data_IF_459327768413
#
_entry.id   IF_459327768413
#
_cell.length_a   1.000
_cell.length_b   1.000
_cell.length_c   1.000
_cell.angle_alpha   90.00
_cell.angle_beta   90.00
_cell.angle_gamma   90.00
#
_symmetry.space_group_name_H-M   'P 1'
#
loop_
_entity.id
_entity.type
_entity.pdbx_description
1 polymer ?
#
# COMPACT_ATOMS: atom_id res chain seq x y z
N UNK A 1 26.65 5.74 -59.05
CA UNK A 1 25.30 5.89 -58.74
C UNK A 1 25.61 4.44 -57.32
N UNK A 2 26.35 3.54 -57.91
CA UNK A 2 26.04 2.09 -57.29
C UNK A 2 26.95 2.29 -56.06
N UNK A 3 28.08 3.16 -55.95
CA UNK A 3 28.48 3.43 -54.30
C UNK A 3 27.64 3.91 -53.15
N UNK A 4 26.85 4.54 -53.33
CA UNK A 4 26.04 5.35 -52.55
C UNK A 4 25.35 4.69 -51.88
N UNK A 5 24.33 3.44 -52.73
CA UNK A 5 23.35 2.57 -52.13
C UNK A 5 23.82 1.22 -51.20
N UNK A 6 25.41 1.12 -51.29
CA UNK A 6 25.86 -0.02 -50.96
C UNK A 6 25.99 0.25 -49.10
N UNK A 7 26.23 1.69 -48.57
CA UNK A 7 26.42 2.33 -47.80
C UNK A 7 25.19 2.39 -47.08
N UNK A 8 24.44 3.13 -47.30
CA UNK A 8 22.68 3.01 -47.32
C UNK A 8 21.96 1.85 -46.87
N UNK A 9 22.65 0.82 -47.41
CA UNK A 9 21.93 -0.58 -47.15
C UNK A 9 22.76 -1.25 -45.86
N UNK A 10 24.03 -1.14 -45.40
CA UNK A 10 24.78 -1.16 -44.33
C UNK A 10 24.35 -0.81 -43.00
N UNK A 11 23.97 0.77 -43.66
CA UNK A 11 23.45 1.71 -42.61
C UNK A 11 22.06 1.40 -41.87
N UNK A 12 21.24 0.88 -42.59
CA UNK A 12 19.73 0.14 -42.28
C UNK A 12 19.52 -1.39 -41.64
N UNK A 13 20.71 -2.15 -41.83
CA UNK A 13 20.56 -3.67 -41.81
C UNK A 13 21.90 -3.10 -40.27
N UNK A 14 22.12 -2.50 -39.56
CA UNK A 14 23.54 -1.95 -38.26
C UNK A 14 21.96 -1.62 -37.77
N UNK A 15 20.94 -0.95 -37.90
CA UNK A 15 19.95 0.14 -37.07
C UNK A 15 19.03 -1.07 -37.04
N UNK A 16 18.28 -1.69 -37.42
CA UNK A 16 17.85 -3.13 -37.58
C UNK A 16 18.75 -3.78 -36.65
N UNK A 17 19.19 -4.09 -36.68
CA UNK A 17 20.36 -5.08 -35.76
C UNK A 17 19.92 -4.37 -34.20
N UNK A 18 20.60 -3.09 -34.39
CA UNK A 18 20.82 -2.30 -33.24
C UNK A 18 19.42 -2.18 -32.37
N UNK A 19 18.21 -2.14 -33.25
CA UNK A 19 16.65 -2.70 -32.49
C UNK A 19 16.71 -3.43 -32.05
N UNK A 20 16.55 -4.74 -32.71
CA UNK A 20 17.09 -6.11 -32.56
C UNK A 20 17.35 -6.64 -31.05
N UNK A 21 18.85 -5.96 -30.59
CA UNK A 21 19.56 -5.85 -29.24
C UNK A 21 18.66 -4.40 -28.13
N UNK A 22 17.83 -3.67 -28.85
CA UNK A 22 17.39 -3.06 -27.86
C UNK A 22 16.37 -3.23 -27.70
N UNK A 23 15.42 -4.42 -28.11
CA UNK A 23 14.40 -5.23 -27.34
C UNK A 23 14.95 -6.20 -26.04
N UNK A 24 15.48 -5.28 -25.03
CA UNK A 24 16.04 -5.54 -23.81
C UNK A 24 14.90 -6.27 -22.73
N UNK A 25 15.33 -7.29 -22.14
CA UNK A 25 14.81 -7.70 -21.00
C UNK A 25 12.86 -7.15 -21.15
N UNK A 26 12.53 -8.08 -21.77
CA UNK A 26 10.59 -8.52 -21.85
C UNK A 26 10.99 -8.81 -20.25
N UNK A 27 10.58 -8.31 -18.81
CA UNK A 27 10.49 -8.75 -17.37
C UNK A 27 9.27 -10.00 -17.81
N UNK A 28 9.17 -11.23 -17.66
CA UNK A 28 8.24 -12.17 -17.81
C UNK A 28 6.93 -11.99 -17.33
N UNK A 29 6.14 -12.09 -17.99
CA UNK A 29 4.86 -11.63 -17.02
C UNK A 29 4.71 -12.83 -16.04
N UNK A 30 4.96 -14.38 -16.04
CA UNK A 30 5.05 -14.62 -15.26
C UNK A 30 5.53 -14.30 -13.84
N UNK A 31 6.91 -13.56 -13.99
CA UNK A 31 7.74 -12.98 -13.15
C UNK A 31 6.93 -11.94 -12.25
N UNK A 32 5.42 -11.18 -13.12
CA UNK A 32 5.08 -10.13 -12.75
C UNK A 32 3.99 -10.54 -11.79
N UNK A 33 3.16 -12.15 -11.82
CA UNK A 33 2.25 -12.83 -11.19
C UNK A 33 2.98 -12.86 -10.07
N UNK A 34 4.31 -13.77 -9.29
CA UNK A 34 4.30 -13.80 -8.57
C UNK A 34 4.87 -12.70 -7.31
N UNK A 35 5.23 -11.62 -7.90
CA UNK A 35 5.72 -10.49 -7.37
C UNK A 35 4.19 -9.82 -6.99
N UNK A 36 2.98 -10.58 -7.17
CA UNK A 36 1.88 -9.51 -6.85
C UNK A 36 1.36 -10.37 -5.47
N UNK A 37 1.81 -11.55 -5.18
CA UNK A 37 1.13 -12.68 -4.15
C UNK A 37 2.00 -12.09 -2.64
N UNK A 38 1.12 -12.22 -1.89
CA UNK A 38 1.96 -11.64 -0.06
C UNK A 38 2.59 -12.64 0.24
N UNK A 39 3.66 -12.95 0.69
CA UNK A 39 4.46 -14.14 1.23
C UNK A 39 5.28 -14.30 2.65
N UNK A 40 4.60 -14.65 3.09
CA UNK A 40 5.56 -15.09 4.47
C UNK A 40 6.54 -15.30 4.95
N UNK A 41 6.98 -16.11 3.82
CA UNK A 41 9.03 -15.99 3.34
C UNK A 41 9.48 -15.10 3.33
N UNK A 42 8.80 -14.20 2.69
CA UNK A 42 9.74 -13.05 2.27
C UNK A 42 9.45 -11.72 3.89
N UNK A 43 7.81 -12.04 4.12
CA UNK A 43 7.80 -11.39 5.17
C UNK A 43 8.77 -11.88 6.95
N UNK A 44 9.06 -13.37 6.50
CA UNK A 44 9.93 -13.81 7.83
C UNK A 44 11.42 -13.61 7.48
N UNK A 45 11.99 -13.44 6.13
CA UNK A 45 13.21 -13.04 5.75
C UNK A 45 13.58 -12.05 6.17
N UNK A 46 12.84 -10.98 5.98
CA UNK A 46 13.07 -9.05 6.17
C UNK A 46 12.93 -9.27 7.51
N UNK A 47 11.69 -10.10 8.55
CA UNK A 47 12.16 -9.45 9.77
C UNK A 47 13.39 -10.02 10.81
N UNK A 48 13.19 -11.15 10.01
CA UNK A 48 15.09 -11.44 10.70
C UNK A 48 16.14 -10.69 10.11
N UNK A 49 16.16 -10.02 9.21
CA UNK A 49 17.12 -9.05 8.84
C UNK A 49 17.20 -8.06 9.37
N UNK A 50 15.87 -7.52 10.24
CA UNK A 50 15.35 -6.23 10.86
C UNK A 50 15.90 -6.73 11.83
N UNK A 51 15.97 -7.49 12.55
CA UNK A 51 16.32 -8.03 14.23
C UNK A 51 17.96 -8.16 14.11
N UNK A 52 18.49 -8.60 13.16
CA UNK A 52 19.86 -8.84 13.00
C UNK A 52 20.59 -7.17 12.64
N UNK A 53 19.89 -6.59 11.78
CA UNK A 53 20.62 -5.23 11.68
C UNK A 53 20.56 -4.39 13.44
N UNK A 54 19.09 -4.39 14.00
CA UNK A 54 19.16 -3.63 15.32
C UNK A 54 20.23 -3.89 15.61
N UNK A 55 20.16 -5.30 16.06
CA UNK A 55 21.01 -5.92 17.11
C UNK A 55 22.76 -5.53 17.09
N UNK A 56 22.85 -5.44 15.39
CA UNK A 56 24.13 -4.74 15.07
C UNK A 56 24.60 -3.57 15.48
N UNK A 57 23.73 -2.42 14.87
CA UNK A 57 23.39 -0.98 15.20
C UNK A 57 23.36 -0.73 16.05
N UNK A 58 21.88 -0.96 17.06
CA UNK A 58 21.08 0.13 17.48
C UNK A 58 19.95 0.36 17.54
N UNK A 59 19.88 0.34 15.82
CA UNK A 59 18.63 1.17 15.14
C UNK A 59 18.22 0.65 14.10
N UNK A 60 17.21 0.83 14.04
CA UNK A 60 16.38 0.40 12.92
C UNK A 60 16.18 0.57 11.23
N UNK A 61 16.54 0.09 10.20
CA UNK A 61 16.46 -0.17 9.49
C UNK A 61 15.59 1.06 8.02
N UNK A 62 15.21 2.11 9.14
CA UNK A 62 13.63 2.79 8.09
C UNK A 62 14.36 3.86 7.25
N UNK A 63 13.40 4.19 6.61
CA UNK A 63 13.49 5.38 5.76
C UNK A 63 12.65 6.49 6.61
N UNK A 64 13.63 7.95 6.32
CA UNK A 64 13.01 9.28 6.76
C UNK A 64 11.90 9.33 6.14
N UNK A 65 11.13 9.71 7.52
CA UNK A 65 9.59 10.29 6.83
C UNK A 65 9.36 11.58 7.65
N UNK A 66 8.55 12.07 7.47
CA UNK A 66 7.60 13.52 8.00
C UNK A 66 7.16 13.42 9.14
N UNK A 67 7.07 14.16 10.72
CA UNK A 67 6.10 13.80 11.35
C UNK A 67 5.23 13.22 11.11
N UNK A 68 4.10 14.31 10.57
CA UNK A 68 2.99 14.12 10.49
C UNK A 68 2.48 13.08 9.38
N UNK A 69 3.24 11.79 8.92
CA UNK A 69 3.10 10.59 8.30
C UNK A 69 2.25 9.49 8.68
N UNK A 70 1.18 9.20 8.23
CA UNK A 70 0.09 8.14 9.06
C UNK A 70 1.20 7.04 9.34
N UNK A 71 0.99 6.65 10.83
CA UNK A 71 1.28 5.53 11.58
C UNK A 71 1.72 4.41 10.74
N UNK A 72 0.82 3.91 9.98
CA UNK A 72 0.87 2.60 9.17
C UNK A 72 1.97 2.66 8.01
N UNK A 73 2.18 4.19 7.37
CA UNK A 73 3.37 4.59 6.83
C UNK A 73 4.47 4.87 6.89
N UNK A 74 4.68 5.31 8.00
CA UNK A 74 5.49 6.31 8.54
C UNK A 74 7.28 5.42 8.63
N UNK A 75 7.26 4.06 9.13
CA UNK A 75 8.17 2.99 9.30
C UNK A 75 8.85 2.15 8.25
N UNK A 76 8.74 2.86 6.85
CA UNK A 76 9.23 2.33 5.56
C UNK A 76 10.64 1.61 5.78
N UNK A 77 10.80 0.41 5.36
CA UNK A 77 11.59 -0.61 5.48
C UNK A 77 13.33 0.27 4.39
N UNK A 78 14.03 0.85 5.17
CA UNK A 78 14.89 0.81 3.79
C UNK A 78 15.67 -0.26 3.40
N UNK A 79 15.89 -1.29 2.40
CA UNK A 79 16.05 -2.17 2.41
C UNK A 79 18.01 -1.79 1.50
N UNK A 80 18.34 -0.82 1.76
CA UNK A 80 20.01 -0.96 1.41
C UNK A 80 20.57 -0.63 2.74
N UNK A 81 19.91 -0.80 3.20
CA UNK A 81 20.44 -0.78 4.91
C UNK A 81 20.88 -2.22 5.45
N UNK A 82 19.71 -2.78 4.76
CA UNK A 82 19.87 -4.81 5.05
C UNK A 82 20.92 -5.01 3.99
N UNK A 83 21.08 -4.36 2.59
CA UNK A 83 21.86 -5.72 1.83
C UNK A 83 22.93 -5.29 1.62
N UNK A 84 23.86 -6.07 1.12
CA UNK A 84 23.41 -7.60 1.08
C UNK A 84 23.81 -7.96 2.41
N UNK A 85 24.35 -7.71 3.04
CA UNK A 85 25.12 -7.94 4.79
C UNK A 85 23.85 -8.94 5.46
N UNK A 86 22.87 -8.28 5.67
CA UNK A 86 21.58 -8.82 6.87
C UNK A 86 19.83 -9.65 5.19
N UNK A 87 20.06 -9.15 4.71
CA UNK A 87 19.17 -9.75 3.30
C UNK A 87 20.22 -9.41 1.75
N UNK A 88 19.95 -10.78 1.18
CA UNK A 88 21.45 -11.07 0.12
C UNK A 88 20.02 -9.90 -1.14
N UNK A 89 18.79 -10.10 -1.42
CA UNK A 89 18.31 -9.51 -2.03
C UNK A 89 16.96 -9.01 -1.57
N UNK A 90 16.29 -7.47 -2.21
CA UNK A 90 15.31 -7.03 -1.94
C UNK A 90 14.06 -8.10 -2.70
N UNK A 91 13.03 -8.72 -1.41
CA UNK A 91 12.45 -9.66 -1.63
C UNK A 91 11.37 -8.72 -3.31
N UNK A 92 11.14 -10.22 -3.84
CA UNK A 92 10.43 -9.95 -5.91
C UNK A 92 8.97 -9.00 -5.17
N UNK A 93 8.34 -9.06 -4.20
CA UNK A 93 6.97 -8.71 -4.24
C UNK A 93 7.09 -7.42 -3.67
N UNK A 94 8.37 -6.80 -3.45
CA UNK A 94 8.50 -5.39 -3.11
C UNK A 94 8.06 -4.42 -4.11
N UNK A 95 7.80 -3.30 -3.86
CA UNK A 95 8.11 -2.08 -4.81
C UNK A 95 9.28 -1.95 -5.56
N UNK A 96 10.41 -1.61 -4.57
CA UNK A 96 11.34 -1.30 -5.53
C UNK A 96 12.28 -2.64 -6.60
N UNK A 97 11.93 -4.03 -6.30
CA UNK A 97 11.66 -4.85 -7.15
C UNK A 97 10.40 -5.01 -8.32
N UNK A 98 9.62 -4.11 -8.25
CA UNK A 98 8.71 -3.92 -9.45
C UNK A 98 7.21 -4.83 -9.20
N UNK A 99 7.54 -5.06 -7.40
CA UNK A 99 6.06 -5.77 -7.03
C UNK A 99 4.77 -4.53 -6.47
N UNK A 100 4.18 -4.99 -5.69
CA UNK A 100 3.15 -4.33 -5.16
C UNK A 100 3.04 -3.71 -3.56
N UNK A 101 3.81 -4.55 -2.81
CA UNK A 101 4.18 -4.00 -1.38
C UNK A 101 4.74 -3.00 -0.74
N UNK A 102 4.78 -2.39 -0.37
CA UNK A 102 5.77 -1.41 0.46
C UNK A 102 6.10 -2.70 1.48
N UNK A 103 7.14 -2.37 2.42
CA UNK A 103 7.48 -3.25 3.87
C UNK A 103 7.59 -2.43 4.95
N UNK A 104 7.13 -2.27 5.78
CA UNK A 104 7.10 -1.39 7.05
C UNK A 104 7.05 -2.15 8.24
N UNK A 105 7.44 -1.27 9.67
CA UNK A 105 7.31 -1.72 10.67
C UNK A 105 5.91 -1.33 11.04
N UNK A 106 5.54 -1.96 12.13
CA UNK A 106 4.98 -1.60 13.34
C UNK A 106 5.24 -1.91 14.23
N UNK A 107 4.94 -1.57 15.54
CA UNK A 107 5.37 -1.33 17.09
C UNK A 107 6.69 -1.04 17.13
N UNK A 108 7.76 -0.24 16.55
CA UNK A 108 8.84 -0.04 16.42
C UNK A 108 9.18 0.78 17.84
N UNK A 109 8.76 0.76 18.68
CA UNK A 109 9.32 1.25 19.86
C UNK A 109 9.40 0.37 21.18
N UNK A 110 8.55 -1.15 20.57
CA UNK A 110 8.44 -2.40 21.50
C UNK A 110 9.04 -3.52 21.44
N UNK A 111 8.42 -3.96 19.89
CA UNK A 111 8.70 -5.19 19.19
C UNK A 111 8.38 -4.96 17.72
N UNK A 112 9.36 -4.45 16.94
CA UNK A 112 9.36 -3.85 15.91
C UNK A 112 8.99 -5.20 14.51
N UNK A 113 8.04 -4.87 14.31
CA UNK A 113 7.69 -6.10 13.09
C UNK A 113 6.85 -5.88 12.00
N UNK A 114 8.03 -6.70 11.04
CA UNK A 114 7.31 -6.28 9.58
C UNK A 114 5.76 -6.55 8.58
N UNK A 115 5.62 -5.72 8.60
CA UNK A 115 4.19 -5.55 7.81
C UNK A 115 4.10 -5.24 6.06
N UNK A 116 3.32 -5.50 5.91
CA UNK A 116 2.90 -4.80 4.32
C UNK A 116 2.22 -3.61 3.96
N UNK A 117 2.10 -3.37 3.17
CA UNK A 117 0.90 -2.09 2.88
C UNK A 117 0.97 -2.06 1.22
N UNK A 118 -0.60 -2.43 0.92
CA UNK A 118 -1.01 -2.63 -0.18
C UNK A 118 -0.70 -1.41 -1.54
N UNK A 119 0.71 -1.13 -1.97
CA UNK A 119 0.60 0.11 -2.71
C UNK A 119 -0.55 0.31 -3.95
N UNK A 120 -0.96 -0.72 -4.47
CA UNK A 120 -2.58 -0.29 -5.32
C UNK A 120 -3.73 -0.04 -5.10
N UNK A 121 -3.90 -0.47 -3.63
CA UNK A 121 -5.16 0.41 -2.86
C UNK A 121 -4.72 1.88 -2.47
N UNK A 122 -3.35 2.18 -1.87
CA UNK A 122 -2.79 3.29 -1.91
C UNK A 122 -3.26 4.56 -2.93
N UNK A 123 -2.76 3.91 -4.13
CA UNK A 123 -2.93 4.96 -5.41
C UNK A 123 -4.47 4.90 -5.63
N UNK A 124 -5.26 3.78 -5.93
CA UNK A 124 -6.60 4.28 -5.66
C UNK A 124 -6.95 5.05 -4.93
N UNK A 125 -6.78 5.02 -3.53
CA UNK A 125 -6.99 6.14 -2.42
C UNK A 125 -6.44 7.88 -3.00
N UNK A 126 -5.35 7.69 -3.86
CA UNK A 126 -5.26 8.80 -3.98
C UNK A 126 -5.55 9.52 -5.24
N UNK A 127 -5.81 9.03 -6.46
CA UNK A 127 -6.93 8.98 -7.67
C UNK A 127 -8.26 9.59 -7.09
N UNK A 128 -8.45 9.29 -6.16
CA UNK A 128 -10.13 9.11 -5.37
C UNK A 128 -9.93 10.59 -4.98
N UNK A 129 -8.80 10.72 -3.97
CA UNK A 129 -8.84 12.19 -3.07
C UNK A 129 -8.29 13.68 -4.47
N UNK A 130 -7.98 13.20 -5.31
CA UNK A 130 -7.81 13.98 -6.50
C UNK A 130 -9.22 14.85 -7.31
N UNK A 131 -9.70 13.35 -6.98
CA UNK A 131 -11.12 13.92 -7.86
C UNK A 131 -11.93 14.94 -6.94
N UNK A 132 -12.07 13.94 -5.62
CA UNK A 132 -12.62 15.02 -4.58
C UNK A 132 -12.16 16.43 -4.14
N UNK A 133 -11.00 16.45 -4.33
CA UNK A 133 -10.03 17.95 -4.08
C UNK A 133 -11.01 18.55 -5.17
N UNK A 134 -10.66 18.22 -6.74
CA UNK A 134 -11.57 19.16 -7.61
C UNK A 134 -12.73 18.99 -8.17
N UNK A 135 -13.07 18.04 -7.41
CA UNK A 135 -14.91 18.72 -7.00
C UNK A 135 -15.48 19.78 -6.01
N UNK A 136 -14.92 20.11 -5.25
CA UNK A 136 -14.74 21.07 -3.90
C UNK A 136 -14.09 21.94 -4.41
N UNK A 137 -13.20 22.34 -5.31
CA UNK A 137 -12.70 23.52 -5.73
C UNK A 137 -13.52 24.36 -6.57
N UNK A 138 -14.23 22.78 -7.72
CA UNK A 138 -15.47 23.40 -8.79
C UNK A 138 -16.52 23.70 -8.45
N UNK A 139 -17.28 23.51 -7.05
CA UNK A 139 -18.06 23.37 -6.49
C UNK A 139 -18.78 23.70 -4.92
N UNK A 140 -17.39 24.11 -4.26
CA UNK A 140 -17.68 24.10 -2.64
C UNK A 140 -18.28 23.35 -2.13
N UNK A 141 -18.54 21.96 -2.18
CA UNK A 141 -19.42 21.26 -1.78
C UNK A 141 -18.39 19.89 -2.21
N UNK A 142 -19.16 18.97 -0.87
CA UNK A 142 -18.40 17.72 -0.81
C UNK A 142 -18.93 16.69 -1.84
N UNK A 143 -18.49 15.53 -2.47
CA UNK A 143 -18.88 14.43 -3.61
C UNK A 143 -19.47 13.79 -2.58
N UNK A 144 -20.79 14.11 -1.75
CA UNK A 144 -21.66 13.03 -0.62
C UNK A 144 -22.59 11.85 -1.51
N UNK A 145 -22.35 11.29 -1.41
CA UNK A 145 -23.91 9.98 -1.98
C UNK A 145 -24.67 9.82 -0.45
N UNK A 146 -24.15 9.33 0.66
CA UNK A 146 -24.87 9.60 2.21
C UNK A 146 -23.79 9.29 2.92
N UNK A 147 -24.33 10.29 4.48
CA UNK A 147 -24.03 9.77 5.35
C UNK A 147 -23.96 8.75 6.55
N UNK A 148 -22.81 7.84 6.59
CA UNK A 148 -22.68 6.70 6.90
C UNK A 148 -22.29 6.89 9.01
N UNK A 149 -22.26 7.83 9.37
CA UNK A 149 -22.32 8.11 10.93
C UNK A 149 -20.67 8.71 10.93
N UNK A 150 -20.73 9.18 12.18
CA UNK A 150 -19.91 9.71 12.83
C UNK A 150 -18.89 10.96 12.14
N UNK A 151 -19.38 10.94 11.30
CA UNK A 151 -18.64 12.17 10.26
C UNK A 151 -17.65 11.70 9.10
N UNK A 152 -18.21 10.59 8.98
CA UNK A 152 -18.22 9.97 7.53
C UNK A 152 -18.95 10.04 6.35
N UNK A 153 -18.78 10.10 5.41
CA UNK A 153 -19.64 9.66 4.38
C UNK A 153 -19.16 8.75 3.20
N UNK A 154 -20.05 8.52 2.41
CA UNK A 154 -19.48 7.61 0.93
C UNK A 154 -19.79 8.23 0.51
N UNK A 155 -18.72 8.11 -0.59
CA UNK A 155 -18.88 9.15 -1.81
C UNK A 155 -19.69 8.88 -3.14
N UNK A 156 -19.95 9.81 -3.73
CA UNK A 156 -20.44 10.23 -4.80
C UNK A 156 -20.34 10.34 -6.42
N UNK A 157 -19.29 9.02 -7.04
CA UNK A 157 -18.53 8.71 -7.74
C UNK A 157 -19.34 9.19 -9.23
N UNK A 158 -20.53 9.02 -9.42
CA UNK A 158 -21.11 9.98 -10.19
C UNK A 158 -21.27 11.21 -10.49
N UNK A 159 -21.13 11.83 -9.60
CA UNK A 159 -20.53 13.19 -9.23
C UNK A 159 -18.63 13.46 -9.67
N UNK A 160 -18.05 12.97 -9.32
CA UNK A 160 -16.79 12.57 -9.99
C UNK A 160 -16.52 12.37 -11.23
N UNK A 161 -17.69 11.85 -12.23
CA UNK A 161 -17.49 11.48 -13.42
C UNK A 161 -16.20 10.20 -13.40
N UNK A 162 -16.59 9.26 -12.22
CA UNK A 162 -15.66 8.03 -12.04
C UNK A 162 -16.40 7.23 -12.04
N UNK A 163 -16.44 5.82 -11.93
CA UNK A 163 -16.55 4.34 -12.02
C UNK A 163 -16.53 3.92 -10.12
N UNK A 164 -17.34 3.78 -9.73
CA UNK A 164 -17.62 3.66 -8.28
C UNK A 164 -16.36 2.28 -7.94
N UNK A 165 -14.96 3.04 -7.36
CA UNK A 165 -13.80 2.01 -7.25
C UNK A 165 -13.59 1.95 -5.35
N UNK A 166 -13.64 0.39 -5.55
CA UNK A 166 -13.09 -0.44 -4.06
C UNK A 166 -11.56 -0.64 -4.40
N UNK A 167 -11.20 -1.59 -3.26
CA UNK A 167 -9.86 -1.74 -3.29
C UNK A 167 -9.76 -3.31 -2.47
N UNK A 168 -9.31 -4.11 -3.04
CA UNK A 168 -9.30 -5.75 -2.33
C UNK A 168 -9.29 -5.98 -1.05
N UNK A 169 -9.97 -6.35 -0.50
CA UNK A 169 -9.33 -6.76 1.23
C UNK A 169 -8.31 -7.21 1.67
N UNK A 170 -7.47 -7.39 2.26
CA UNK A 170 -6.66 -7.68 2.67
C UNK A 170 -6.72 -8.93 3.32
N UNK A 171 -7.74 -9.72 4.07
CA UNK A 171 -8.07 -10.58 5.09
C UNK A 171 -9.07 -11.72 4.55
N UNK A 172 -9.01 -11.55 3.35
CA UNK A 172 -10.65 -12.36 2.70
C UNK A 172 -10.58 -11.78 1.20
N UNK A 173 -11.49 -12.34 0.72
CA UNK A 173 -12.32 -12.15 -1.01
C UNK A 173 -13.39 -11.08 -0.55
N UNK A 174 -12.73 -10.09 -0.90
CA UNK A 174 -13.76 -8.95 -1.25
C UNK A 174 -13.01 -7.61 -0.93
N UNK A 175 -14.30 -6.73 -1.36
CA UNK A 175 -13.84 -5.47 -1.69
C UNK A 175 -14.09 -4.45 -0.66
N UNK A 176 -13.00 -3.67 0.13
CA UNK A 176 -13.06 -2.55 0.96
C UNK A 176 -13.57 -1.48 0.36
N UNK A 177 -14.71 -0.78 0.37
CA UNK A 177 -14.97 0.58 -0.23
C UNK A 177 -14.50 2.14 0.33
N UNK A 178 -14.42 2.57 -0.05
CA UNK A 178 -13.54 4.11 0.04
C UNK A 178 -14.83 4.73 0.43
N UNK A 179 -14.49 5.80 1.59
CA UNK A 179 -15.11 6.71 2.27
C UNK A 179 -14.51 8.03 2.38
N UNK A 180 -14.84 9.25 3.04
CA UNK A 180 -14.23 10.45 2.79
C UNK A 180 -15.16 11.21 4.23
N UNK A 181 -14.44 11.68 4.48
CA UNK A 181 -14.72 12.34 6.03
C UNK A 181 -15.44 13.92 5.40
N UNK A 182 -15.69 14.41 6.33
CA UNK A 182 -16.25 15.87 6.35
C UNK A 182 -15.44 17.20 6.11
N UNK A 183 -14.21 17.17 5.87
CA UNK A 183 -12.85 17.69 5.50
C UNK A 183 -12.92 17.30 3.77
N UNK A 184 -13.24 15.91 3.37
CA UNK A 184 -12.97 15.61 2.11
C UNK A 184 -11.65 14.27 1.85
N UNK A 185 -11.09 14.18 3.22
CA UNK A 185 -10.04 13.36 3.42
C UNK A 185 -10.61 12.20 2.80
N UNK A 186 -9.72 11.40 1.64
CA UNK A 186 -10.36 9.61 1.62
C UNK A 186 -9.83 8.74 2.19
N UNK A 187 -10.37 7.84 2.74
CA UNK A 187 -9.56 6.73 3.14
C UNK A 187 -10.42 5.60 2.59
N UNK A 188 -10.06 4.50 2.90
CA UNK A 188 -10.78 2.71 2.81
C UNK A 188 -10.94 2.63 4.06
N UNK A 189 -12.54 1.85 4.09
CA UNK A 189 -13.47 1.65 5.64
C UNK A 189 -12.36 -0.08 5.51
N UNK A 190 -12.07 -0.50 6.75
CA UNK A 190 -11.28 -1.45 6.71
C UNK A 190 -11.84 -2.08 7.69
N UNK A 191 -13.38 -2.04 8.10
CA UNK A 191 -14.19 -2.57 8.95
C UNK A 191 -14.37 -4.11 8.64
N UNK A 192 -14.32 -4.44 7.70
CA UNK A 192 -14.45 -6.41 7.06
C UNK A 192 -13.17 -7.20 6.89
N UNK A 193 -12.32 -6.38 7.05
CA UNK A 193 -10.82 -6.90 7.39
C UNK A 193 -10.35 -6.71 8.96
N UNK A 194 -10.88 -6.09 9.46
CA UNK A 194 -11.07 -5.69 11.24
C UNK A 194 -11.45 -7.01 11.34
N UNK A 195 -12.67 -6.72 11.39
CA UNK A 195 -13.42 -7.92 11.79
C UNK A 195 -13.42 -9.42 11.44
N UNK A 196 -12.64 -9.52 9.96
CA UNK A 196 -12.11 -10.94 9.79
C UNK A 196 -10.86 -11.63 10.50
N UNK A 197 -9.83 -10.24 10.90
CA UNK A 197 -8.71 -10.67 10.86
C UNK A 197 -9.04 -10.97 13.05
N UNK A 198 -9.73 -9.91 13.49
CA UNK A 198 -10.29 -10.62 14.87
C UNK A 198 -11.00 -11.83 15.04
N UNK A 199 -12.13 -12.32 14.25
CA UNK A 199 -12.61 -13.25 13.98
C UNK A 199 -11.65 -14.84 13.91
N UNK A 200 -11.08 -14.59 13.08
CA UNK A 200 -9.80 -15.46 12.61
C UNK A 200 -9.04 -16.12 13.72
N UNK A 201 -7.83 -15.25 13.78
CA UNK A 201 -7.20 -15.13 15.36
C UNK A 201 -7.77 -14.84 16.52
N UNK A 202 -8.94 -14.96 16.51
CA UNK A 202 -9.57 -14.98 18.22
C UNK A 202 -9.49 -13.92 18.37
N UNK A 203 -8.90 -12.88 18.46
CA UNK A 203 -7.97 -11.95 19.19
C UNK A 203 -9.19 -10.87 19.78
N UNK A 204 -8.53 -10.59 20.93
CA UNK A 204 -9.46 -9.36 21.78
C UNK A 204 -8.59 -7.91 21.56
N UNK A 205 -9.97 -6.99 21.47
CA UNK A 205 -10.02 -5.83 21.52
C UNK A 205 -9.26 -4.90 22.68
N UNK A 206 -8.05 -4.34 23.43
CA UNK A 206 -8.16 -4.06 24.44
C UNK A 206 -8.99 -2.79 24.60
N UNK A 207 -9.59 -2.84 25.82
CA UNK A 207 -10.39 -1.27 26.14
C UNK A 207 -9.66 0.36 25.52
N UNK A 208 -10.56 1.14 24.97
CA UNK A 208 -9.93 2.61 24.36
C UNK A 208 -8.92 2.00 23.34
N UNK A 209 -8.38 0.63 22.54
CA UNK A 209 -8.02 0.71 21.92
C UNK A 209 -7.94 0.58 20.44
N UNK A 210 -7.78 1.01 19.65
CA UNK A 210 -7.85 1.22 18.18
C UNK A 210 -7.48 -0.33 17.44
N UNK A 211 -8.97 -1.22 16.64
CA UNK A 211 -9.03 -1.88 16.18
C UNK A 211 -7.89 -2.42 15.23
N UNK A 212 -7.35 -1.47 14.94
CA UNK A 212 -6.17 -1.35 13.19
C UNK A 212 -5.32 -1.98 14.01
N UNK A 213 -5.03 -1.88 15.26
CA UNK A 213 -3.34 -2.19 15.53
C UNK A 213 -3.77 -3.48 15.46
N UNK A 214 -4.59 -3.96 16.41
CA UNK A 214 -4.64 -5.98 16.47
C UNK A 214 -4.58 -6.06 15.24
N UNK A 215 -5.32 -5.83 13.89
CA UNK A 215 -5.29 -6.21 12.91
C UNK A 215 -3.93 -6.13 12.22
N UNK A 216 -3.26 -4.99 12.40
CA UNK A 216 -2.02 -4.82 11.82
C UNK A 216 -0.89 -6.01 12.65
N UNK A 217 -1.07 -6.26 13.83
CA UNK A 217 -0.15 -7.45 14.91
C UNK A 217 -0.53 -9.24 14.06
N UNK A 218 -1.95 -8.91 13.93
CA UNK A 218 -2.40 -10.19 13.61
C UNK A 218 -2.83 -10.78 12.08
N UNK A 219 -1.88 -9.70 11.05
CA UNK A 219 -2.30 -9.93 9.68
C UNK A 219 -1.08 -9.98 9.00
N UNK A 220 -0.97 -10.12 7.70
CA UNK A 220 0.63 -9.48 6.79
C UNK A 220 0.37 -8.16 6.73
N UNK A 221 -0.02 -7.40 6.58
CA UNK A 221 -0.76 -6.33 6.34
C UNK A 221 -1.54 -4.92 7.19
N UNK A 222 -0.88 -3.81 7.02
CA UNK A 222 -1.43 -2.57 7.53
C UNK A 222 -2.11 -1.76 7.28
N UNK A 223 -3.90 -1.35 7.70
CA UNK A 223 -4.68 -0.56 6.91
C UNK A 223 -4.01 0.60 6.62
N UNK A 224 -3.58 1.21 5.66
CA UNK A 224 -2.55 2.18 5.40
C UNK A 224 -3.97 3.27 4.72
N UNK A 225 -4.00 4.20 4.90
CA UNK A 225 -4.63 5.60 4.20
C UNK A 225 -6.27 4.97 4.69
N UNK A 226 -6.14 4.85 6.10
CA UNK A 226 -7.62 4.46 6.94
C UNK A 226 -7.57 5.38 8.15
N UNK A 227 -8.65 5.57 8.08
CA UNK A 227 -9.19 6.21 9.51
C UNK A 227 -9.44 5.74 10.68
N UNK A 228 -9.56 5.88 12.10
CA UNK A 228 -9.56 5.28 12.94
C UNK A 228 -10.69 3.99 13.56
N UNK A 229 -10.74 3.51 14.51
CA UNK A 229 -11.96 3.10 14.83
C UNK A 229 -12.14 2.84 16.33
N UNK A 230 -13.35 2.38 16.29
CA UNK A 230 -13.60 1.86 17.76
C UNK A 230 -14.20 0.71 17.65
N UNK A 231 -14.41 -0.22 19.03
CA UNK A 231 -15.06 -1.57 18.85
C UNK A 231 -16.76 -1.25 19.53
N UNK A 232 -17.52 -1.46 18.56
CA UNK A 232 -19.06 -1.00 19.34
C UNK A 232 -20.09 -2.59 19.15
N UNK A 233 -20.35 -2.46 19.96
CA UNK A 233 -20.99 -4.37 20.68
C UNK A 233 -20.73 -5.29 19.43
N UNK A 234 -19.24 -5.42 19.52
CA UNK A 234 -18.00 -6.64 19.17
C UNK A 234 -17.84 -6.26 17.64
N UNK A 235 -18.37 -5.50 17.05
CA UNK A 235 -17.95 -5.11 15.76
C UNK A 235 -16.95 -3.29 15.52
N UNK A 236 -16.43 -3.86 14.57
CA UNK A 236 -15.54 -2.05 14.31
C UNK A 236 -16.21 -1.38 13.51
N UNK A 237 -15.92 -0.29 14.16
CA UNK A 237 -16.83 1.23 13.75
C UNK A 237 -16.03 2.15 13.57
N UNK A 238 -15.94 3.27 12.51
CA UNK A 238 -15.14 4.28 12.44
C UNK A 238 -15.59 5.45 13.44
N UNK A 239 -14.22 5.82 13.95
CA UNK A 239 -14.17 7.01 15.26
C UNK A 239 -14.94 8.08 15.34
N UNK A 240 -15.79 8.19 15.83
CA UNK A 240 -16.87 9.31 16.22
C UNK A 240 -15.49 10.15 15.69
N UNK A 241 -15.68 11.28 14.40
CA UNK A 241 -14.59 12.39 15.13
C UNK A 241 -15.67 13.67 15.93
N UNK A 242 -14.49 14.60 16.37
CA UNK A 242 -14.91 15.25 17.39
C UNK A 242 -15.02 16.62 17.22
N UNK A 243 -15.37 17.24 16.34
CA UNK A 243 -15.55 18.68 15.83
C UNK A 243 -15.72 19.90 16.70
#
# INVERSE_FOLDING_TARGET
MLRKMRNTGLLTALLVMIAALLGGCMYPEEKKLENQIPSEFYLEATQKAVEQFQKDTGVLPIATKDINTPIFEKYEIDFRKLMPKYLPDVPANAFEKGGIYMYTLIDVETKPTVRLIHLGSVSKVADIQAAVIRYQRNYEKLPIKADIGNGYYSIDFSKLSMKEVQVPGTAGNYLLPLVMNEKGEVGIDYAADIATVLRNSKAEVPKATDPRYVMARKSMFVPAKSFPYEMVNGEPKLLKLNN
#
